data_IF_019967986075
#
_entry.id   IF_019967986075
#
_cell.length_a   1.000
_cell.length_b   1.000
_cell.length_c   1.000
_cell.angle_alpha   90.00
_cell.angle_beta   90.00
_cell.angle_gamma   90.00
#
_symmetry.space_group_name_H-M   'P 1'
#
loop_
_entity.id
_entity.type
_entity.pdbx_description
1 polymer ?
#
# COMPACT_ATOMS: atom_id res chain seq x y z
N UNK A 1 -0.60 7.41 -14.14
CA UNK A 1 0.50 6.29 -13.40
C UNK A 1 0.54 5.07 -14.67
N UNK A 2 1.59 4.78 -14.91
CA UNK A 2 1.90 3.95 -15.92
C UNK A 2 3.15 2.36 -14.95
N UNK A 3 3.23 1.09 -16.29
CA UNK A 3 4.08 0.11 -15.82
C UNK A 3 5.11 1.15 -16.10
N UNK A 4 6.78 0.43 -15.58
CA UNK A 4 7.50 1.10 -15.52
C UNK A 4 8.16 2.27 -15.07
N UNK A 5 7.13 2.77 -14.69
CA UNK A 5 6.87 4.62 -14.27
C UNK A 5 8.19 4.51 -12.93
N UNK A 6 9.02 5.34 -13.08
CA UNK A 6 9.72 5.63 -11.48
C UNK A 6 9.25 6.57 -11.18
N UNK A 7 9.04 6.26 -9.38
CA UNK A 7 8.07 6.86 -8.64
C UNK A 7 9.26 6.71 -7.33
N UNK A 8 9.04 7.98 -6.51
CA UNK A 8 9.14 8.48 -4.89
C UNK A 8 7.81 7.73 -3.87
N UNK A 9 8.19 7.13 -3.32
CA UNK A 9 7.42 6.82 -2.12
C UNK A 9 8.09 7.84 -0.93
N UNK A 10 6.88 8.37 -0.34
CA UNK A 10 7.31 8.98 1.06
C UNK A 10 6.51 8.60 2.05
N UNK A 11 7.24 8.35 3.13
CA UNK A 11 6.74 7.35 4.51
C UNK A 11 5.47 8.36 5.22
N UNK A 12 5.03 7.96 6.48
CA UNK A 12 4.34 9.08 7.16
C UNK A 12 5.07 9.52 8.16
N UNK A 13 6.75 9.06 8.15
CA UNK A 13 7.60 9.69 8.90
C UNK A 13 8.52 10.78 8.10
N UNK A 14 8.08 10.86 7.12
CA UNK A 14 9.00 12.06 5.57
C UNK A 14 10.02 11.36 4.72
N UNK A 15 10.18 10.18 5.64
CA UNK A 15 11.29 9.71 4.49
C UNK A 15 10.67 8.64 3.08
N UNK A 16 11.94 9.38 2.20
CA UNK A 16 11.74 9.21 0.82
C UNK A 16 12.59 7.61 0.13
N UNK A 17 12.29 6.94 -0.54
CA UNK A 17 12.56 6.17 -1.21
C UNK A 17 12.17 6.17 -2.90
N UNK A 18 13.34 5.56 -3.72
CA UNK A 18 12.27 5.14 -5.28
C UNK A 18 12.70 4.12 -5.30
N UNK A 19 11.27 4.09 -6.20
CA UNK A 19 11.13 2.43 -6.56
C UNK A 19 10.74 2.64 -8.12
N UNK A 20 10.25 1.37 -8.64
CA UNK A 20 10.02 1.29 -10.35
C UNK A 20 8.47 0.39 -10.28
N UNK A 21 7.40 1.15 -10.54
CA UNK A 21 6.08 0.65 -10.81
C UNK A 21 6.73 -0.87 -11.61
N UNK A 22 6.03 -1.95 -11.71
CA UNK A 22 5.84 -3.16 -11.79
C UNK A 22 4.62 -3.37 -12.68
N UNK A 23 4.14 -3.39 -12.20
CA UNK A 23 2.37 -3.67 -13.14
C UNK A 23 1.36 -2.52 -12.77
N UNK A 24 0.24 -2.18 -13.16
CA UNK A 24 -0.53 -1.57 -12.69
C UNK A 24 -2.40 -2.49 -13.29
N UNK A 25 -2.92 -2.62 -11.79
CA UNK A 25 -4.03 -3.47 -11.91
C UNK A 25 -4.86 -2.62 -11.43
N UNK A 26 -6.14 -2.53 -12.69
CA UNK A 26 -7.29 -2.06 -13.05
C UNK A 26 -8.45 -3.02 -12.13
N UNK A 27 -9.70 -2.20 -11.92
CA UNK A 27 -10.57 -3.85 -11.20
C UNK A 27 -11.75 -3.50 -12.03
N UNK A 28 -12.17 -4.46 -12.84
CA UNK A 28 -13.25 -4.55 -13.32
C UNK A 28 -14.14 -5.74 -12.98
N UNK A 29 -15.06 -5.23 -11.75
CA UNK A 29 -15.90 -6.13 -11.35
C UNK A 29 -15.23 -6.66 -10.14
N UNK A 30 -15.23 -7.65 -9.58
CA UNK A 30 -14.08 -8.11 -8.45
C UNK A 30 -13.06 -9.08 -9.09
N UNK A 31 -12.92 -8.56 -10.25
CA UNK A 31 -11.27 -8.99 -11.22
C UNK A 31 -10.43 -8.40 -11.08
N UNK A 32 -9.53 -8.74 -11.23
CA UNK A 32 -8.19 -7.25 -11.72
C UNK A 32 -7.29 -7.45 -12.94
N UNK A 33 -7.61 -6.68 -13.58
CA UNK A 33 -7.08 -6.80 -14.62
C UNK A 33 -6.01 -5.63 -14.96
N UNK A 34 -4.57 -6.16 -15.66
CA UNK A 34 -3.28 -5.77 -16.38
C UNK A 34 -4.21 -4.03 -17.26
N UNK A 35 -3.35 -2.93 -16.43
CA UNK A 35 -3.78 -1.95 -17.00
C UNK A 35 -2.53 -1.01 -18.21
N UNK A 36 -2.27 -0.42 -18.94
CA UNK A 36 -1.25 0.34 -19.23
C UNK A 36 -1.28 2.07 -18.32
N UNK A 37 -2.42 1.81 -18.40
CA UNK A 37 -2.83 3.93 -17.75
C UNK A 37 -3.76 3.44 -16.62
N UNK A 38 -3.26 4.30 -15.57
CA UNK A 38 -4.47 4.65 -14.68
C UNK A 38 -4.25 5.87 -14.33
N UNK A 39 -5.44 6.41 -13.86
CA UNK A 39 -5.77 8.50 -14.10
C UNK A 39 -6.11 8.83 -12.47
N UNK A 40 -6.32 9.73 -12.44
CA UNK A 40 -6.93 10.50 -11.33
C UNK A 40 -8.22 9.86 -10.81
N UNK A 41 -8.45 9.38 -9.76
CA UNK A 41 -9.75 9.09 -9.67
C UNK A 41 -9.83 7.35 -9.26
N UNK A 42 -9.05 6.69 -10.20
CA UNK A 42 -9.13 5.44 -10.58
C UNK A 42 -8.72 4.61 -9.08
N UNK A 43 -9.27 3.31 -8.72
CA UNK A 43 -8.58 2.23 -7.66
C UNK A 43 -8.07 1.42 -8.07
N UNK A 44 -6.42 1.58 -8.25
CA UNK A 44 -6.25 0.45 -8.58
C UNK A 44 -4.93 -0.27 -7.87
N UNK A 45 -4.68 -1.12 -7.91
CA UNK A 45 -3.69 -2.15 -7.53
C UNK A 45 -2.53 -1.89 -7.95
N UNK A 46 -1.22 -1.54 -7.26
CA UNK A 46 0.53 -1.63 -7.99
C UNK A 46 1.18 -2.83 -7.49
N UNK A 47 2.46 -3.53 -8.51
CA UNK A 47 3.19 -4.03 -8.12
C UNK A 47 4.59 -3.37 -7.94
N UNK A 48 5.51 -3.99 -7.58
CA UNK A 48 7.26 -3.40 -7.85
C UNK A 48 7.99 -1.94 -6.92
N UNK A 49 6.47 -2.02 -5.97
CA UNK A 49 7.70 -0.65 -4.91
C UNK A 49 8.02 -1.17 -3.60
N UNK A 50 8.28 -2.62 -3.52
CA UNK A 50 8.39 -3.46 -2.60
C UNK A 50 7.57 -3.20 -1.12
N UNK A 51 7.57 -3.26 0.10
CA UNK A 51 7.02 -3.24 1.24
C UNK A 51 6.56 -1.87 1.53
N UNK A 52 5.17 -1.63 1.24
CA UNK A 52 4.25 -0.41 1.35
C UNK A 52 3.44 -0.45 2.76
N UNK A 53 3.42 0.60 3.12
CA UNK A 53 2.52 0.34 4.61
C UNK A 53 1.52 1.66 4.02
N UNK A 54 0.42 1.49 5.25
CA UNK A 54 -1.14 2.53 5.17
C UNK A 54 -0.11 3.77 5.46
N UNK A 55 -1.12 4.70 4.78
CA UNK A 55 -0.09 6.30 4.82
C UNK A 55 0.77 6.85 4.05
N UNK A 56 1.58 5.15 3.68
CA UNK A 56 2.64 5.70 2.58
C UNK A 56 1.74 6.20 1.25
N UNK A 57 2.55 7.31 0.82
CA UNK A 57 2.41 8.17 -0.95
C UNK A 57 2.99 7.94 -1.47
N UNK A 58 2.57 7.87 -3.08
CA UNK A 58 3.35 7.13 -4.23
C UNK A 58 3.71 8.37 -4.95
N UNK A 59 4.35 9.67 -5.09
CA UNK A 59 4.50 10.33 -6.26
C UNK A 59 5.31 10.41 -7.29
N UNK A 60 5.14 11.24 -7.92
CA UNK A 60 6.05 11.48 -9.22
C UNK A 60 7.53 11.97 -8.26
N UNK A 61 8.54 11.56 -9.27
CA UNK A 61 9.87 12.09 -8.84
C UNK A 61 10.22 13.50 -8.67
N UNK A 62 9.86 14.04 -9.20
CA UNK A 62 10.11 15.57 -9.67
C UNK A 62 9.01 16.80 -8.55
N UNK A 63 7.77 15.94 -8.05
CA UNK A 63 7.33 16.51 -7.27
C UNK A 63 6.57 15.41 -5.81
N UNK A 64 7.46 15.58 -4.92
CA UNK A 64 7.12 14.28 -3.88
C UNK A 64 6.16 15.27 -2.53
N UNK A 65 5.18 15.24 -2.55
CA UNK A 65 4.18 15.88 -1.57
C UNK A 65 3.40 14.50 -1.12
N UNK A 66 3.57 14.40 0.57
CA UNK A 66 3.18 13.69 1.37
C UNK A 66 1.56 13.94 1.33
N UNK A 67 0.19 12.79 1.44
CA UNK A 67 -0.85 13.07 1.50
C UNK A 67 -0.65 13.20 3.61
N UNK A 68 -1.73 13.72 3.36
CA UNK A 68 -2.00 13.45 5.01
C UNK A 68 -2.18 12.26 5.88
N UNK A 69 -1.32 11.76 6.67
CA UNK A 69 -1.45 10.10 7.24
C UNK A 69 -3.02 10.20 8.41
N UNK A 70 -2.92 9.32 7.94
CA UNK A 70 -4.36 8.65 8.50
C UNK A 70 -4.49 8.32 10.49
N UNK A 71 -4.88 9.19 10.93
CA UNK A 71 -4.76 8.64 12.28
C UNK A 71 -5.71 7.05 12.62
N UNK A 72 -5.05 6.43 13.67
CA UNK A 72 -5.87 4.89 13.95
C UNK A 72 -6.29 5.37 14.90
N UNK A 73 -7.36 5.49 15.51
CA UNK A 73 -8.13 5.65 17.13
C UNK A 73 -7.32 4.51 18.05
N UNK A 74 -7.41 4.28 19.03
CA UNK A 74 -6.53 3.55 19.99
C UNK A 74 -7.88 2.39 20.01
N UNK A 75 -6.95 1.34 20.12
CA UNK A 75 -8.11 0.25 20.01
C UNK A 75 -8.76 0.18 21.82
N UNK A 76 -9.90 -0.45 21.39
CA UNK A 76 -10.78 -0.03 22.64
C UNK A 76 -11.49 -1.65 23.40
N UNK A 77 -10.74 -2.22 22.76
CA UNK A 77 -10.49 -4.21 23.71
C UNK A 77 -9.31 -4.42 23.38
N UNK A 78 -9.25 -5.15 24.41
CA UNK A 78 -7.94 -5.61 24.66
C UNK A 78 -8.36 -6.72 24.83
N UNK A 79 -7.69 -8.19 24.33
CA UNK A 79 -7.78 -9.27 24.67
C UNK A 79 -6.27 -10.14 24.95
N UNK A 80 -6.62 -11.45 25.64
CA UNK A 80 -4.90 -11.97 26.06
C UNK A 80 -4.83 -13.00 24.99
N UNK A 81 -4.35 -13.15 24.07
CA UNK A 81 -3.94 -14.22 23.27
C UNK A 81 -2.80 -14.91 23.76
N UNK A 82 -3.04 -16.28 24.20
CA UNK A 82 -2.42 -17.43 25.07
C UNK A 82 -1.99 -18.64 23.66
N UNK A 83 -0.69 -18.98 23.55
CA UNK A 83 -0.75 -20.32 22.59
C UNK A 83 -1.40 -21.60 23.44
N UNK A 84 -1.71 -22.65 22.85
CA UNK A 84 -2.39 -23.33 24.07
C UNK A 84 -1.69 -24.64 23.72
N UNK A 85 -0.74 -24.84 25.03
CA UNK A 85 -0.01 -25.67 25.25
C UNK A 85 -0.38 -27.26 25.98
N UNK A 86 -1.86 -27.06 26.11
CA UNK A 86 -2.54 -28.42 26.65
C UNK A 86 -2.71 -29.42 25.21
N UNK A 87 -2.53 -30.74 25.41
CA UNK A 87 -2.58 -31.69 25.18
C UNK A 87 -3.66 -32.33 24.65
N UNK A 88 -4.86 -31.31 24.13
CA UNK A 88 -5.68 -31.51 23.34
C UNK A 88 -5.73 -32.04 21.87
N UNK A 89 -4.87 -32.27 21.32
CA UNK A 89 -4.56 -32.76 20.00
C UNK A 89 -4.26 -34.38 19.96
N UNK A 90 -5.41 -35.01 20.38
CA UNK A 90 -5.65 -36.20 19.98
C UNK A 90 -7.71 -36.15 19.35
#
# INVERSE_FOLDING_TARGET
MKPNQQVTIIDSEGKTRNAKVGKVLGHLGLERIETDLAEAGDIVAITGLGELNISDTVCDTQNVEALPALSVDEPTVSMFFCVNNLAFWR
#
